data_IF_568532307280
#
_entry.id   IF_568532307280
#
_cell.length_a   1.000
_cell.length_b   1.000
_cell.length_c   1.000
_cell.angle_alpha   90.00
_cell.angle_beta   90.00
_cell.angle_gamma   90.00
#
_symmetry.space_group_name_H-M   'P 1'
#
loop_
_entity.id
_entity.type
_entity.pdbx_description
1 polymer ?
#
# COMPACT_ATOMS: atom_id res chain seq x y z
N UNK A 1 12.58 -73.27 13.50
CA UNK A 1 12.09 -72.55 12.46
C UNK A 1 11.40 -71.05 12.20
N UNK A 2 12.23 -69.97 12.76
CA UNK A 2 11.82 -68.34 12.70
C UNK A 2 11.26 -67.98 11.31
N UNK A 3 10.09 -67.55 11.75
CA UNK A 3 9.69 -66.64 10.72
C UNK A 3 9.56 -65.14 11.24
N UNK A 4 10.51 -64.53 10.16
CA UNK A 4 10.65 -63.06 10.53
C UNK A 4 9.23 -62.58 9.83
N UNK A 5 8.64 -61.84 10.22
CA UNK A 5 7.53 -61.12 9.52
C UNK A 5 8.37 -59.67 9.30
N UNK A 6 8.64 -59.35 8.25
CA UNK A 6 9.39 -58.10 7.66
C UNK A 6 7.60 -57.56 7.37
N UNK A 7 7.48 -56.48 8.11
CA UNK A 7 6.53 -55.21 8.24
C UNK A 7 7.44 -54.33 7.39
N UNK A 8 7.30 -54.76 5.90
CA UNK A 8 7.95 -53.35 4.85
C UNK A 8 6.77 -52.54 4.93
N UNK A 9 7.24 -51.13 5.66
CA UNK A 9 6.41 -49.88 5.49
C UNK A 9 6.46 -49.39 4.23
N UNK A 10 5.52 -48.28 3.76
CA UNK A 10 5.61 -47.49 2.76
C UNK A 10 6.76 -47.06 2.20
N UNK A 11 6.95 -47.04 0.86
CA UNK A 11 8.49 -46.91 0.61
C UNK A 11 8.28 -44.87 0.31
N UNK A 12 9.39 -44.74 -0.12
CA UNK A 12 9.34 -43.11 -0.11
C UNK A 12 8.57 -42.56 -1.36
N UNK A 13 8.79 -43.55 -2.31
CA UNK A 13 7.87 -43.14 -3.88
C UNK A 13 5.92 -43.45 -3.17
N UNK A 14 5.48 -43.96 -2.39
CA UNK A 14 4.48 -44.17 -1.81
C UNK A 14 4.32 -42.97 -1.15
N UNK A 15 4.75 -42.48 -0.51
CA UNK A 15 4.62 -41.18 0.38
C UNK A 15 4.78 -40.18 -0.04
N UNK A 16 5.67 -39.96 -1.30
CA UNK A 16 5.69 -38.66 -2.10
C UNK A 16 4.50 -38.91 -3.12
N UNK A 17 3.76 -39.82 -3.40
CA UNK A 17 2.72 -39.77 -4.08
C UNK A 17 1.12 -39.44 -3.49
N UNK A 18 1.19 -39.53 -1.68
CA UNK A 18 0.14 -39.20 -0.77
C UNK A 18 0.08 -37.74 -0.81
N UNK A 19 1.36 -36.87 -1.07
CA UNK A 19 1.61 -35.82 -0.50
C UNK A 19 1.02 -34.80 -2.12
N UNK A 20 1.04 -35.74 -2.71
CA UNK A 20 1.06 -35.13 -4.45
C UNK A 20 -0.76 -35.21 -4.48
N UNK A 21 -1.25 -36.21 -3.92
CA UNK A 21 -2.66 -36.40 -4.37
C UNK A 21 -3.31 -35.47 -3.10
N UNK A 22 -2.62 -35.25 -2.02
CA UNK A 22 -3.19 -33.89 -1.37
C UNK A 22 -2.84 -32.58 -1.45
N UNK A 23 -2.03 -32.81 -2.59
CA UNK A 23 -2.00 -31.00 -3.53
C UNK A 23 -2.66 -31.29 -4.27
N UNK A 24 -3.51 -32.23 -4.83
CA UNK A 24 -4.24 -31.87 -6.14
C UNK A 24 -5.65 -31.62 -5.58
N UNK A 25 -5.85 -32.43 -3.93
CA UNK A 25 -7.31 -32.35 -3.41
C UNK A 25 -6.90 -31.20 -2.79
N UNK A 26 -6.04 -30.23 -2.48
CA UNK A 26 -5.99 -28.92 -2.16
C UNK A 26 -5.82 -28.20 -3.70
N UNK A 27 -5.70 -28.49 -4.17
CA UNK A 27 -6.04 -27.37 -5.85
C UNK A 27 -7.27 -27.71 -5.96
N UNK A 28 -8.02 -28.54 -5.65
CA UNK A 28 -9.21 -28.89 -6.26
C UNK A 28 -10.45 -28.01 -5.36
N UNK A 29 -10.13 -27.65 -4.40
CA UNK A 29 -10.61 -26.40 -3.00
C UNK A 29 -9.71 -25.13 -3.21
N UNK A 30 -9.31 -24.68 -4.36
CA UNK A 30 -8.62 -23.48 -4.11
C UNK A 30 -7.86 -23.08 -3.16
N UNK A 31 -7.23 -23.87 -2.84
CA UNK A 31 -5.85 -23.72 -1.41
C UNK A 31 -4.77 -23.98 -1.90
N UNK A 32 -4.55 -23.26 -3.27
CA UNK A 32 -3.42 -23.13 -3.86
C UNK A 32 -1.90 -23.13 -3.12
N UNK A 33 -1.82 -22.19 -2.13
CA UNK A 33 -0.79 -22.22 -1.42
C UNK A 33 -0.50 -23.00 -0.51
N UNK A 34 -1.24 -24.27 -0.12
CA UNK A 34 -0.94 -25.07 0.81
C UNK A 34 -0.07 -26.32 -0.38
N UNK A 35 -1.14 -26.06 -1.72
CA UNK A 35 -0.79 -27.44 -2.55
C UNK A 35 0.82 -26.94 -2.92
N UNK A 36 1.04 -26.15 -3.15
CA UNK A 36 2.58 -25.68 -3.41
C UNK A 36 3.28 -25.69 -2.70
N UNK A 37 3.29 -25.75 -1.38
CA UNK A 37 3.97 -25.97 -0.39
C UNK A 37 4.34 -27.87 0.07
N UNK A 38 3.10 -28.11 -0.65
CA UNK A 38 3.17 -29.58 -0.23
C UNK A 38 4.12 -30.63 -1.56
N UNK A 39 3.75 -29.97 -2.73
CA UNK A 39 4.54 -30.02 -3.71
C UNK A 39 6.24 -29.70 -3.56
N UNK A 40 6.23 -28.74 -3.60
CA UNK A 40 7.63 -27.96 -3.35
C UNK A 40 8.51 -28.80 -1.86
N UNK A 41 7.74 -29.71 -1.38
CA UNK A 41 8.60 -30.50 -0.30
C UNK A 41 8.89 -31.63 0.02
N UNK A 42 8.54 -32.21 -1.40
CA UNK A 42 8.60 -33.50 -1.81
C UNK A 42 10.33 -33.60 -2.09
N UNK A 43 10.49 -33.16 -2.92
CA UNK A 43 11.88 -33.81 -3.31
C UNK A 43 13.13 -33.20 -2.17
N UNK A 44 12.57 -32.49 -0.93
CA UNK A 44 13.65 -32.35 0.35
C UNK A 44 13.18 -33.74 1.23
N UNK A 45 11.84 -34.30 1.04
CA UNK A 45 11.17 -34.90 2.24
C UNK A 45 11.57 -36.48 1.49
N UNK A 46 12.23 -36.47 0.55
CA UNK A 46 11.29 -37.89 -0.34
C UNK A 46 12.75 -37.86 -1.35
N UNK A 47 14.10 -37.55 -1.12
CA UNK A 47 15.60 -37.54 -2.38
C UNK A 47 15.05 -38.89 -2.97
N UNK A 48 15.21 -39.84 -2.64
CA UNK A 48 14.98 -41.10 -3.13
C UNK A 48 14.06 -41.45 -4.56
N UNK A 49 12.75 -40.83 -4.03
CA UNK A 49 11.31 -41.18 -4.70
C UNK A 49 11.13 -40.31 -6.08
N UNK A 50 12.67 -40.65 -7.14
CA UNK A 50 12.59 -39.61 -8.19
C UNK A 50 11.51 -39.72 -9.28
N UNK A 51 10.51 -40.80 -9.00
CA UNK A 51 9.22 -40.37 -10.07
C UNK A 51 8.55 -39.96 -9.58
N UNK A 52 8.13 -40.02 -8.31
CA UNK A 52 7.31 -38.84 -7.65
C UNK A 52 8.08 -37.65 -7.76
N UNK A 53 8.90 -37.34 -7.28
CA UNK A 53 9.83 -35.91 -7.00
C UNK A 53 9.61 -34.92 -8.30
N UNK A 54 9.73 -36.05 -9.90
CA UNK A 54 9.58 -35.33 -10.90
C UNK A 54 8.70 -34.93 -11.39
N UNK A 55 7.48 -35.86 -10.79
CA UNK A 55 5.75 -35.58 -11.10
C UNK A 55 5.86 -34.28 -10.40
N UNK A 56 6.26 -34.31 -9.15
CA UNK A 56 5.80 -32.98 -8.23
C UNK A 56 6.37 -31.71 -8.37
N UNK A 57 7.57 -31.94 -9.02
CA UNK A 57 8.17 -30.78 -10.19
C UNK A 57 7.39 -30.07 -10.80
N UNK A 58 7.19 -31.29 -12.15
CA UNK A 58 6.46 -30.77 -12.95
C UNK A 58 4.70 -30.13 -12.65
N UNK A 59 3.87 -30.57 -11.63
CA UNK A 59 2.73 -29.97 -11.45
C UNK A 59 3.00 -29.03 -10.43
N UNK A 60 4.08 -28.45 -9.50
CA UNK A 60 4.59 -27.42 -9.33
C UNK A 60 4.67 -26.07 -9.71
N UNK A 61 5.43 -26.81 -11.34
CA UNK A 61 5.57 -25.65 -12.69
C UNK A 61 4.52 -25.27 -13.18
N UNK A 62 3.31 -26.14 -13.39
CA UNK A 62 2.22 -26.04 -14.11
C UNK A 62 1.36 -24.95 -12.89
N UNK A 63 1.00 -25.35 -11.57
CA UNK A 63 0.99 -24.42 -10.73
C UNK A 63 0.82 -22.76 -10.33
N UNK A 64 2.18 -23.21 -10.71
CA UNK A 64 2.85 -21.68 -10.33
C UNK A 64 2.75 -20.92 -11.60
N UNK A 65 2.65 -21.50 -13.09
CA UNK A 65 2.32 -20.71 -13.99
C UNK A 65 0.86 -20.51 -14.24
N UNK A 66 -0.53 -21.13 -13.67
CA UNK A 66 -1.60 -21.10 -13.33
C UNK A 66 -1.50 -19.30 -12.41
N UNK A 67 -0.76 -19.89 -11.53
CA UNK A 67 -0.79 -18.92 -10.58
C UNK A 67 -0.38 -17.23 -11.38
N UNK A 68 0.43 -17.52 -11.81
CA UNK A 68 1.70 -15.80 -12.77
C UNK A 68 0.32 -15.70 -13.38
N UNK A 69 0.10 -16.50 -13.93
CA UNK A 69 -0.94 -15.99 -15.54
C UNK A 69 -2.53 -15.21 -14.30
N UNK A 70 -2.75 -15.71 -13.82
CA UNK A 70 -4.21 -14.98 -12.85
C UNK A 70 -3.34 -13.47 -12.35
N UNK A 71 -2.58 -13.29 -11.77
CA UNK A 71 -2.18 -12.53 -11.16
C UNK A 71 -1.54 -11.37 -13.03
N UNK A 72 -1.04 -11.95 -13.85
CA UNK A 72 -1.08 -10.82 -14.69
C UNK A 72 -2.21 -10.41 -15.24
N UNK A 73 -3.46 -11.20 -15.57
CA UNK A 73 -4.81 -10.11 -15.40
C UNK A 73 -5.57 -9.46 -14.42
N UNK A 74 -5.13 -9.90 -13.09
CA UNK A 74 -4.91 -8.88 -12.44
C UNK A 74 -4.26 -7.90 -12.12
N UNK A 75 -3.22 -7.48 -12.35
CA UNK A 75 -1.93 -6.80 -13.21
C UNK A 75 -2.89 -5.55 -13.94
N UNK A 76 -3.17 -6.18 -15.03
CA UNK A 76 -3.38 -5.45 -16.35
C UNK A 76 -4.89 -4.71 -16.41
N UNK A 77 -5.66 -5.60 -15.11
CA UNK A 77 -6.73 -4.80 -14.56
C UNK A 77 -7.01 -3.67 -13.91
N UNK A 78 -5.67 -3.85 -12.84
CA UNK A 78 -5.22 -2.74 -11.82
C UNK A 78 -4.73 -1.11 -12.83
N UNK A 79 -3.72 -1.77 -13.83
CA UNK A 79 -3.46 -0.87 -14.52
C UNK A 79 -3.97 0.20 -15.27
N UNK A 80 -5.26 -0.20 -15.94
CA UNK A 80 -6.37 0.36 -15.82
C UNK A 80 -6.92 1.38 -14.87
N UNK A 81 -7.15 0.48 -13.71
CA UNK A 81 -7.89 1.25 -12.70
C UNK A 81 -6.82 2.72 -11.93
N UNK A 82 -5.46 2.26 -12.20
CA UNK A 82 -4.59 2.95 -11.63
C UNK A 82 -4.48 4.41 -13.28
N UNK A 83 -5.08 4.22 -14.16
CA UNK A 83 -4.50 5.17 -15.13
C UNK A 83 -5.84 5.88 -15.14
N UNK A 84 -6.80 5.40 -14.54
CA UNK A 84 -8.15 5.95 -14.06
C UNK A 84 -8.06 7.36 -13.45
N UNK A 85 -7.32 6.77 -12.37
CA UNK A 85 -7.48 7.57 -11.24
C UNK A 85 -6.44 8.71 -11.39
N UNK A 86 -5.05 8.28 -11.91
CA UNK A 86 -4.56 9.19 -12.63
C UNK A 86 -5.04 10.18 -13.08
N UNK A 87 -5.81 10.40 -13.99
CA UNK A 87 -6.80 11.64 -14.59
C UNK A 87 -6.88 12.68 -13.48
N UNK A 88 -7.05 12.20 -12.09
CA UNK A 88 -7.13 13.48 -11.43
C UNK A 88 -5.84 14.64 -11.13
N UNK A 89 -4.63 14.00 -11.68
CA UNK A 89 -3.42 14.13 -10.94
C UNK A 89 -2.56 14.78 -12.08
N UNK A 90 -1.77 15.79 -11.84
CA UNK A 90 -0.92 16.57 -12.74
C UNK A 90 0.19 15.37 -12.17
N UNK A 91 1.59 14.42 -12.98
CA UNK A 91 2.54 13.94 -12.78
C UNK A 91 3.45 15.15 -12.92
N UNK A 92 4.57 14.98 -12.05
CA UNK A 92 6.01 15.79 -12.18
C UNK A 92 7.13 15.41 -11.34
N UNK A 93 8.07 15.75 -12.28
CA UNK A 93 9.57 15.35 -11.81
C UNK A 93 10.40 16.10 -11.41
N UNK A 94 11.02 17.18 -11.05
CA UNK A 94 11.49 17.86 -10.91
C UNK A 94 13.08 17.81 -10.72
N UNK A 95 14.02 18.36 -10.89
CA UNK A 95 15.25 17.90 -10.64
C UNK A 95 16.22 17.90 -9.36
N UNK A 96 15.06 18.37 -8.36
CA UNK A 96 15.26 18.37 -7.27
C UNK A 96 14.26 16.76 -6.45
N UNK A 97 13.50 16.56 -7.05
CA UNK A 97 12.97 15.24 -6.98
C UNK A 97 12.92 14.04 -6.87
N UNK A 98 13.55 13.21 -5.79
CA UNK A 98 13.77 11.54 -6.24
C UNK A 98 12.29 11.16 -6.80
N UNK A 99 11.68 11.13 -6.68
CA UNK A 99 10.57 10.48 -7.06
C UNK A 99 9.39 10.92 -8.07
N UNK A 100 8.86 10.85 -8.75
CA UNK A 100 7.94 11.44 -9.39
C UNK A 100 6.74 11.50 -8.71
N UNK A 101 5.93 13.06 -8.37
CA UNK A 101 4.95 13.46 -7.83
C UNK A 101 3.74 13.66 -7.98
N UNK A 102 2.94 13.44 -7.99
CA UNK A 102 1.42 13.45 -7.95
C UNK A 102 0.36 14.25 -7.48
N UNK A 103 0.25 15.50 -7.82
CA UNK A 103 -0.33 16.79 -7.60
C UNK A 103 -1.82 17.07 -8.32
N UNK A 104 -2.89 16.77 -7.05
CA UNK A 104 -4.51 16.77 -7.87
C UNK A 104 -4.19 18.16 -8.14
N UNK A 105 -5.01 17.86 -9.66
CA UNK A 105 -5.66 19.52 -10.12
C UNK A 105 -6.14 20.26 -9.78
N UNK A 106 -6.70 20.05 -8.65
CA UNK A 106 -7.50 21.29 -7.84
C UNK A 106 -6.71 21.79 -6.68
N UNK A 107 -5.14 21.08 -6.49
CA UNK A 107 -4.68 21.51 -5.40
C UNK A 107 -3.94 22.73 -6.04
N UNK A 108 -3.94 23.71 -6.64
CA UNK A 108 -3.12 24.71 -7.10
C UNK A 108 -3.12 25.88 -6.00
N UNK A 109 -1.09 26.05 -5.70
CA UNK A 109 -0.83 26.55 -5.23
C UNK A 109 -0.69 28.34 -5.33
N UNK A 110 -1.74 29.01 -6.72
CA UNK A 110 -2.40 30.41 -6.44
C UNK A 110 -3.29 30.37 -5.60
N UNK A 111 -4.07 29.40 -5.17
CA UNK A 111 -5.31 29.47 -4.15
C UNK A 111 -5.03 29.29 -2.49
N UNK A 112 -3.57 29.35 -2.47
CA UNK A 112 -3.14 28.64 -0.93
C UNK A 112 -2.20 30.38 -0.70
N UNK A 113 -1.80 31.53 -1.20
CA UNK A 113 -0.43 31.47 -1.32
C UNK A 113 -1.08 32.90 0.30
N UNK A 114 -2.53 32.98 0.63
CA UNK A 114 -2.88 34.15 1.50
C UNK A 114 -3.69 33.02 2.94
N UNK A 115 -3.82 32.11 2.82
CA UNK A 115 -4.69 31.54 3.92
C UNK A 115 -4.09 29.99 4.10
N UNK A 116 -4.46 29.62 5.20
CA UNK A 116 -4.11 28.25 5.90
C UNK A 116 -5.42 27.11 5.20
N UNK A 117 -4.19 26.05 4.84
CA UNK A 117 -4.78 24.87 3.76
C UNK A 117 -4.34 23.48 4.10
N UNK A 118 -5.17 22.51 4.17
CA UNK A 118 -4.68 20.94 3.61
C UNK A 118 -3.98 20.67 2.78
N UNK A 119 -2.94 20.02 2.33
CA UNK A 119 -2.43 19.94 1.36
C UNK A 119 -2.63 17.99 1.20
N UNK A 120 -2.57 17.20 0.51
CA UNK A 120 -1.96 15.72 0.13
C UNK A 120 -0.93 16.01 -0.76
N UNK A 121 0.14 14.56 -0.44
CA UNK A 121 1.33 14.77 -1.38
C UNK A 121 1.52 12.97 -1.44
N UNK A 122 1.34 12.39 -2.76
CA UNK A 122 1.73 11.15 -3.04
C UNK A 122 2.96 11.31 -4.11
N UNK A 123 3.36 10.13 -4.16
CA UNK A 123 4.60 10.02 -5.16
C UNK A 123 4.25 8.65 -6.18
N UNK A 124 5.11 8.35 -7.21
CA UNK A 124 5.10 7.25 -7.91
C UNK A 124 5.29 5.75 -6.69
N UNK A 125 5.51 5.53 -5.61
CA UNK A 125 5.46 4.46 -5.12
C UNK A 125 4.62 3.94 -4.52
N UNK A 126 3.57 5.03 -4.12
CA UNK A 126 2.50 4.97 -3.36
C UNK A 126 2.56 5.75 -2.08
N UNK A 127 3.56 6.44 -1.56
CA UNK A 127 3.64 6.85 -0.64
C UNK A 127 2.62 8.07 -0.38
N UNK A 128 2.26 7.91 0.77
CA UNK A 128 1.15 9.33 0.57
C UNK A 128 0.96 9.78 2.17
N UNK A 129 1.21 11.09 2.17
CA UNK A 129 1.43 11.66 3.41
C UNK A 129 0.32 13.10 3.00
N UNK A 130 0.11 14.09 4.71
CA UNK A 130 -0.51 15.14 4.65
C UNK A 130 0.31 16.70 5.03
N UNK A 131 -0.11 17.42 4.79
CA UNK A 131 0.14 18.37 5.45
C UNK A 131 -0.44 19.85 5.91
N UNK A 132 -0.35 20.11 6.90
CA UNK A 132 -1.46 21.49 7.59
C UNK A 132 0.00 22.99 6.96
N UNK A 133 -0.58 23.48 6.39
CA UNK A 133 -0.20 24.84 6.27
C UNK A 133 -0.57 25.78 6.61
N UNK A 134 -0.24 26.46 7.99
CA UNK A 134 -0.83 27.51 8.54
C UNK A 134 -0.35 28.51 7.88
N UNK A 135 -1.59 29.89 7.99
CA UNK A 135 -0.83 31.50 7.64
C UNK A 135 -1.71 32.35 8.50
N UNK A 136 -1.01 33.39 8.94
CA UNK A 136 -1.35 34.65 9.65
C UNK A 136 -0.47 35.48 10.23
N UNK A 137 -0.38 36.73 11.21
CA UNK A 137 0.08 37.58 11.40
C UNK A 137 1.07 37.20 12.54
N UNK A 138 0.24 35.65 13.38
CA UNK A 138 1.56 35.32 14.47
C UNK A 138 1.74 34.17 14.30
N UNK A 139 2.93 33.79 14.77
CA UNK A 139 3.06 32.26 15.08
C UNK A 139 2.10 31.68 15.96
N UNK A 140 1.43 30.86 15.26
CA UNK A 140 0.44 29.64 16.24
C UNK A 140 1.00 28.38 16.89
N UNK A 141 2.42 28.78 16.55
CA UNK A 141 3.45 27.31 16.72
C UNK A 141 2.75 25.96 17.07
N UNK A 142 2.45 25.77 15.50
CA UNK A 142 1.31 24.61 14.80
C UNK A 142 2.07 22.95 15.23
N UNK A 143 1.57 22.35 15.55
CA UNK A 143 2.27 21.14 15.57
C UNK A 143 1.45 19.69 15.59
N UNK A 144 0.11 20.12 15.32
CA UNK A 144 -0.75 18.66 14.57
C UNK A 144 -1.91 19.31 14.58
N UNK A 145 -2.83 18.46 13.58
CA UNK A 145 -4.41 18.80 13.24
C UNK A 145 -5.25 17.76 13.26
N UNK A 146 -6.50 18.45 14.02
CA UNK A 146 -7.51 17.68 14.44
C UNK A 146 -8.54 17.91 12.84
N UNK A 147 -9.23 16.67 12.74
CA UNK A 147 -10.16 16.91 11.65
C UNK A 147 -11.74 16.29 11.95
N UNK A 148 -12.84 17.42 12.10
CA UNK A 148 -14.23 16.79 12.80
C UNK A 148 -15.62 17.21 12.04
N UNK A 149 -16.28 16.03 12.54
CA UNK A 149 -17.34 17.21 12.03
C UNK A 149 -18.86 15.98 12.85
N UNK A 150 -19.80 16.89 13.45
CA UNK A 150 -21.24 15.99 14.06
C UNK A 150 -20.63 15.21 14.99
N UNK A 151 -19.43 15.76 15.61
CA UNK A 151 -19.21 14.51 16.67
C UNK A 151 -18.18 13.52 16.79
N UNK A 152 -18.06 13.12 15.11
CA UNK A 152 -16.44 12.24 15.19
C UNK A 152 -15.43 13.13 14.79
N UNK A 153 -14.55 12.82 15.02
CA UNK A 153 -13.09 13.38 14.62
C UNK A 153 -11.68 12.14 14.29
N UNK A 154 -11.03 12.69 13.91
CA UNK A 154 -9.96 12.37 14.02
C UNK A 154 -8.32 13.06 13.93
N UNK A 155 -7.10 13.12 13.97
CA UNK A 155 -6.12 13.95 15.01
C UNK A 155 -4.83 13.00 14.48
N UNK A 156 -4.40 13.63 14.27
CA UNK A 156 -2.50 13.79 13.76
C UNK A 156 -1.73 12.97 15.26
N UNK A 157 -0.84 12.57 14.91
CA UNK A 157 0.16 12.58 15.83
C UNK A 157 0.95 14.30 15.95
N UNK A 158 1.51 14.54 16.97
CA UNK A 158 1.94 15.88 17.53
C UNK A 158 3.39 16.04 16.65
N UNK A 159 3.71 16.64 15.79
CA UNK A 159 5.03 17.06 15.68
C UNK A 159 6.22 18.44 15.85
N UNK A 160 7.26 17.98 16.30
CA UNK A 160 7.76 18.65 17.62
C UNK A 160 8.16 19.83 16.50
N UNK A 161 8.10 20.83 17.30
CA UNK A 161 8.77 22.11 16.36
C UNK A 161 10.12 22.32 15.96
N UNK A 162 10.69 22.46 15.04
CA UNK A 162 12.32 22.12 15.21
C UNK A 162 12.32 21.12 14.11
N UNK A 163 12.14 20.05 14.15
CA UNK A 163 11.78 18.64 13.57
C UNK A 163 12.09 18.97 11.91
N UNK A 164 12.25 18.13 10.94
CA UNK A 164 12.13 17.98 9.75
C UNK A 164 11.26 17.81 9.33
N UNK A 165 10.03 17.82 9.80
CA UNK A 165 8.47 18.02 9.54
C UNK A 165 7.64 18.98 10.03
N UNK A 166 8.24 20.19 10.52
CA UNK A 166 7.54 20.65 11.24
C UNK A 166 8.63 22.30 10.83
N UNK A 167 8.18 23.15 9.91
CA UNK A 167 9.04 24.21 8.80
C UNK A 167 8.39 25.25 9.25
N UNK A 168 8.88 26.47 9.52
CA UNK A 168 8.72 27.60 9.72
C UNK A 168 9.07 28.80 8.89
N UNK A 169 8.55 29.53 8.20
CA UNK A 169 9.06 30.53 7.41
C UNK A 169 8.27 31.50 7.91
N UNK A 170 8.57 32.82 7.60
CA UNK A 170 8.08 34.42 7.59
C UNK A 170 8.45 35.21 5.95
N UNK A 171 7.27 36.29 6.07
CA UNK A 171 7.44 37.17 5.05
C UNK A 171 7.35 38.02 5.55
N UNK A 172 7.57 39.51 5.03
CA UNK A 172 6.70 40.62 5.62
C UNK A 172 6.17 40.66 6.97
N UNK A 173 5.01 40.98 7.59
CA UNK A 173 4.55 40.47 8.52
C UNK A 173 3.61 38.71 8.57
N UNK A 174 4.03 38.39 7.42
CA UNK A 174 2.92 37.18 7.26
C UNK A 174 3.77 36.34 8.04
N UNK A 175 3.35 35.00 8.68
CA UNK A 175 3.74 33.78 9.35
C UNK A 175 3.33 32.73 8.43
N UNK A 176 4.25 31.51 8.49
CA UNK A 176 4.14 30.44 7.26
C UNK A 176 4.53 29.31 8.45
N UNK A 177 3.75 28.60 8.84
CA UNK A 177 3.98 27.29 10.10
C UNK A 177 3.20 25.93 8.46
N UNK A 178 4.11 24.91 8.39
CA UNK A 178 4.37 23.69 7.79
C UNK A 178 4.56 22.62 8.38
N UNK A 179 3.21 21.83 8.74
CA UNK A 179 3.55 20.53 9.71
C UNK A 179 3.35 19.59 8.37
N UNK A 180 4.00 18.41 8.84
CA UNK A 180 4.05 17.42 7.38
C UNK A 180 3.70 16.02 8.32
N UNK A 181 2.62 15.51 8.17
CA UNK A 181 2.65 13.84 8.70
C UNK A 181 3.11 12.95 8.05
N UNK A 182 4.37 12.26 7.93
CA UNK A 182 4.70 11.47 7.02
C UNK A 182 4.55 10.38 7.92
N UNK A 183 4.94 9.19 7.87
CA UNK A 183 5.24 7.54 7.71
C UNK A 183 4.18 7.07 8.89
N UNK A 184 2.66 7.70 8.53
CA UNK A 184 1.53 6.95 9.46
C UNK A 184 0.77 8.09 10.76
N UNK A 185 2.10 9.13 10.82
CA UNK A 185 1.81 10.60 11.19
C UNK A 185 0.40 11.18 11.26
N UNK A 186 -0.29 10.83 10.24
CA UNK A 186 -1.58 11.37 9.76
C UNK A 186 -2.46 10.33 11.02
N UNK A 187 -2.16 9.41 11.04
CA UNK A 187 -3.23 9.06 12.61
C UNK A 187 -4.31 8.62 12.00
N UNK A 188 -4.63 7.86 10.78
CA UNK A 188 -6.15 8.28 10.36
C UNK A 188 -6.83 9.31 9.97
N UNK A 189 -6.58 10.28 9.78
CA UNK A 189 -6.98 11.42 9.43
C UNK A 189 -7.34 11.60 8.06
N UNK A 190 -6.28 11.01 7.02
CA UNK A 190 -6.10 10.68 5.38
C UNK A 190 -7.32 10.38 5.28
N UNK A 191 -7.91 8.77 6.11
CA UNK A 191 -8.85 7.87 6.07
C UNK A 191 -9.98 8.19 6.34
N UNK A 192 -10.04 9.03 7.61
CA UNK A 192 -11.55 10.26 7.91
C UNK A 192 -11.87 10.82 7.21
N UNK A 193 -11.40 12.28 6.58
CA UNK A 193 -11.09 12.67 5.46
C UNK A 193 -11.98 11.92 4.13
N UNK A 194 -11.31 11.04 3.79
CA UNK A 194 -11.16 10.29 2.55
C UNK A 194 -13.03 9.65 2.64
N UNK A 195 -13.71 8.74 3.91
CA UNK A 195 -14.85 8.64 4.11
C UNK A 195 -15.87 9.58 4.32
N UNK A 196 -15.55 10.49 4.62
CA UNK A 196 -16.46 12.31 5.20
C UNK A 196 -16.81 12.96 3.90
N UNK A 197 -16.58 12.81 2.91
CA UNK A 197 -16.23 14.02 1.75
C UNK A 197 -17.36 14.71 1.80
N UNK A 198 -18.95 14.20 1.46
CA UNK A 198 -19.96 14.60 1.71
C UNK A 198 -20.43 15.32 2.95
N UNK A 199 -19.28 15.37 4.03
CA UNK A 199 -19.92 16.12 5.46
C UNK A 199 -19.06 17.63 5.38
N UNK A 200 -19.69 18.38 6.19
CA UNK A 200 -19.34 20.14 6.70
C UNK A 200 -18.00 19.63 7.23
N UNK A 201 -16.70 19.04 7.35
CA UNK A 201 -15.50 18.87 7.82
C UNK A 201 -14.83 20.20 8.33
N UNK A 202 -14.87 20.16 9.45
CA UNK A 202 -13.76 21.45 10.37
C UNK A 202 -12.05 20.68 10.12
N UNK A 203 -11.24 21.62 10.16
CA UNK A 203 -10.00 21.40 10.48
C UNK A 203 -9.66 22.10 11.48
N UNK A 204 -9.03 21.75 12.17
CA UNK A 204 -8.28 22.94 13.56
C UNK A 204 -6.95 22.35 13.94
N UNK A 205 -6.54 23.52 13.42
CA UNK A 205 -4.83 23.62 13.38
C UNK A 205 -4.21 23.82 14.86
N UNK A 206 -3.50 22.85 15.50
CA UNK A 206 -3.24 22.62 17.09
C UNK A 206 -2.01 23.41 16.74
N UNK A 207 -1.67 24.23 18.07
CA UNK A 207 -0.67 25.06 18.29
C UNK A 207 -0.69 25.78 20.33
N UNK A 208 -0.10 26.75 20.21
CA UNK A 208 -0.76 27.39 21.72
C UNK A 208 -2.27 28.09 21.48
N UNK A 209 -2.37 28.02 20.20
CA UNK A 209 -4.12 28.32 19.82
C UNK A 209 -4.42 27.49 19.12
N UNK A 210 -5.95 27.75 18.99
CA UNK A 210 -6.58 26.84 18.23
C UNK A 210 -6.89 27.56 16.71
N UNK A 211 -6.34 27.30 15.37
CA UNK A 211 -7.27 28.08 14.24
C UNK A 211 -8.28 27.04 13.51
N UNK A 212 -9.34 27.85 12.62
CA UNK A 212 -9.92 27.12 12.38
C UNK A 212 -10.30 27.25 10.98
N UNK A 213 -10.21 26.23 10.02
CA UNK A 213 -10.77 26.33 8.93
C UNK A 213 -12.03 25.18 8.44
N UNK A 214 -12.70 25.63 7.39
CA UNK A 214 -13.83 24.65 6.74
C UNK A 214 -13.14 24.23 5.06
N UNK A 215 -13.13 23.16 5.25
CA UNK A 215 -12.89 22.16 4.42
C UNK A 215 -13.50 21.92 3.30
N UNK A 216 -12.91 22.97 2.13
CA UNK A 216 -13.64 22.76 0.93
C UNK A 216 -14.00 21.82 0.41
N UNK A 217 -15.09 21.59 -0.52
CA UNK A 217 -15.30 20.01 -1.29
C UNK A 217 -14.21 19.70 -2.01
N UNK A 218 -13.30 20.63 -2.55
CA UNK A 218 -11.72 20.25 -3.38
C UNK A 218 -11.23 19.34 -2.34
N UNK A 219 -10.58 20.18 -1.67
CA UNK A 219 -9.89 19.60 -0.46
C UNK A 219 -9.90 18.44 -0.29
N UNK A 220 -11.26 17.83 0.32
CA UNK A 220 -11.75 16.44 0.72
C UNK A 220 -11.60 15.34 -0.64
N UNK A 221 -12.15 15.77 -2.04
CA UNK A 221 -12.20 14.87 -2.90
C UNK A 221 -10.77 14.81 -2.91
N UNK A 222 -9.61 16.23 -3.21
CA UNK A 222 -8.54 15.45 -3.44
C UNK A 222 -8.03 14.40 -2.54
N UNK A 223 -8.06 14.78 -1.37
CA UNK A 223 -7.74 13.66 -0.21
C UNK A 223 -7.99 11.92 -0.44
N UNK A 224 -9.67 11.97 -0.70
CA UNK A 224 -9.74 10.54 -1.38
C UNK A 224 -9.40 10.58 -2.24
N UNK A 225 -9.16 10.96 -3.76
CA UNK A 225 -8.53 10.57 -4.66
C UNK A 225 -6.96 10.42 -5.01
N UNK A 226 -6.54 10.61 -3.62
CA UNK A 226 -4.88 10.34 -4.02
C UNK A 226 -4.48 8.82 -2.83
N UNK A 227 -5.53 9.11 -1.66
CA UNK A 227 -5.76 7.63 -1.01
C UNK A 227 -6.47 6.53 -1.87
N UNK A 228 -7.02 6.75 -2.80
CA UNK A 228 -7.52 5.63 -3.82
C UNK A 228 -6.35 5.09 -4.50
N UNK A 229 -5.74 6.64 -5.30
CA UNK A 229 -4.90 6.30 -6.18
C UNK A 229 -3.05 5.81 -5.33
N UNK A 230 -3.34 5.81 -4.43
CA UNK A 230 -1.72 5.10 -3.41
C UNK A 230 -2.28 4.05 -3.11
N UNK A 231 -3.23 3.92 -2.66
CA UNK A 231 -4.05 1.95 -2.55
C UNK A 231 -3.66 1.17 -3.95
N UNK A 232 -4.24 1.94 -5.11
CA UNK A 232 -3.56 1.61 -5.95
C UNK A 232 -2.49 0.96 -6.96
N UNK A 233 -1.46 1.85 -6.35
CA UNK A 233 -0.12 2.30 -6.64
C UNK A 233 0.64 0.59 -5.52
N UNK A 234 0.14 0.98 -4.47
CA UNK A 234 0.82 0.03 -3.84
C UNK A 234 0.36 -1.50 -4.01
N UNK A 235 -0.62 -1.56 -4.10
CA UNK A 235 -1.13 -2.84 -5.33
C UNK A 235 -0.71 -3.27 -6.46
N UNK A 236 -0.27 -2.46 -7.26
CA UNK A 236 0.15 -2.58 -8.86
C UNK A 236 1.60 -3.50 -8.24
N UNK A 237 2.73 -2.39 -7.25
CA UNK A 237 3.88 -3.03 -7.32
C UNK A 237 4.15 -3.81 -6.12
N UNK A 238 3.40 -4.52 -5.55
CA UNK A 238 3.36 -5.91 -4.96
C UNK A 238 2.79 -6.75 -5.56
N UNK A 239 1.70 -6.86 -6.59
CA UNK A 239 1.71 -7.82 -7.71
C UNK A 239 2.69 -7.91 -8.77
N UNK A 240 3.51 -6.75 -9.17
CA UNK A 240 4.81 -6.77 -10.31
C UNK A 240 5.24 -7.71 -9.68
N UNK A 241 6.19 -7.26 -7.94
CA UNK A 241 7.19 -8.42 -7.48
C UNK A 241 6.51 -9.63 -7.31
N UNK A 242 5.36 -10.20 -7.03
CA UNK A 242 5.07 -11.49 -6.81
C UNK A 242 5.02 -12.16 -8.32
N UNK A 243 4.43 -11.37 -9.27
CA UNK A 243 4.86 -11.79 -10.78
C UNK A 243 6.08 -12.55 -11.23
N UNK A 244 7.16 -11.35 -10.94
CA UNK A 244 8.51 -11.34 -10.76
C UNK A 244 9.04 -12.41 -10.08
N UNK A 245 8.88 -12.76 -8.91
CA UNK A 245 9.21 -13.84 -7.97
C UNK A 245 8.73 -15.11 -8.63
N UNK A 246 7.85 -15.28 -8.80
CA UNK A 246 7.06 -16.54 -9.60
C UNK A 246 8.12 -16.89 -10.85
N UNK A 247 7.80 -15.64 -11.64
CA UNK A 247 8.78 -16.32 -12.99
C UNK A 247 10.20 -16.75 -13.15
N UNK A 248 10.80 -15.91 -11.51
CA UNK A 248 12.25 -16.73 -10.93
C UNK A 248 12.17 -17.96 -10.69
N UNK A 249 11.16 -18.18 -10.43
CA UNK A 249 10.93 -19.73 -9.97
C UNK A 249 10.75 -20.86 -10.71
N UNK A 250 10.20 -20.39 -11.59
CA UNK A 250 9.67 -21.17 -13.19
C UNK A 250 10.97 -20.93 -14.02
N UNK A 251 11.88 -20.06 -14.14
CA UNK A 251 13.01 -19.98 -14.94
C UNK A 251 14.54 -20.31 -14.47
N UNK A 252 14.53 -20.68 -12.60
CA UNK A 252 15.84 -21.20 -12.41
C UNK A 252 15.65 -23.04 -12.65
N UNK A 253 15.49 -23.26 -13.92
CA UNK A 253 16.00 -25.25 -14.01
C UNK A 253 16.35 -25.04 -15.42
#
# INVERSE_FOLDING_TARGET
MLIIFVSCGPSDEDKARVKIDLAKNLLAKNDTAEAIRQLDSIPKLYPEAMYSANAAKNLLQEVRFEVMQRKEAELDSLEVQVAELEKSFVKEKTEFDRYTQYTHKRQTFTRAWDRSYIQVHLDERGELYLSSNYHGENWLNHTGLRVYDSGDDAKTEEIPIGSVDNHRSDFMEAKWEKVSYRNGKDNGVIEFIANHVDRNLKAVFLGKEYYYIILETYDKEAVRDALALSKAIKKRNKLEQEIKALGQKINIQ
#
